data_IF_696984461529
#
_entry.id   IF_696984461529
#
_cell.length_a   1.000
_cell.length_b   1.000
_cell.length_c   1.000
_cell.angle_alpha   90.00
_cell.angle_beta   90.00
_cell.angle_gamma   90.00
#
_symmetry.space_group_name_H-M   'P 1'
#
loop_
_entity.id
_entity.type
_entity.pdbx_description
1 polymer ?
#
# COMPACT_ATOMS: atom_id res chain seq x y z
N UNK A 1 52.18 -24.73 -3.43
CA UNK A 1 51.02 -25.62 -2.71
C UNK A 1 49.52 -24.36 -2.90
N UNK A 2 48.73 -24.71 -3.68
CA UNK A 2 47.49 -23.68 -3.82
C UNK A 2 46.59 -24.53 -2.70
N UNK A 3 46.05 -23.24 -1.58
CA UNK A 3 45.18 -23.88 -0.67
C UNK A 3 44.12 -23.75 -1.21
N UNK A 4 43.15 -24.68 -0.66
CA UNK A 4 41.13 -24.43 -1.17
C UNK A 4 40.91 -23.84 -0.22
N UNK A 5 39.88 -22.89 -0.70
CA UNK A 5 39.38 -22.59 0.17
C UNK A 5 37.70 -23.47 1.28
N UNK A 6 37.65 -23.14 1.77
CA UNK A 6 36.59 -23.66 2.96
C UNK A 6 35.15 -23.61 2.28
N UNK A 7 34.44 -25.10 2.57
CA UNK A 7 33.05 -25.31 1.72
C UNK A 7 32.42 -24.74 2.66
N UNK A 8 31.16 -23.41 2.58
CA UNK A 8 30.06 -23.33 3.10
C UNK A 8 29.07 -24.30 2.67
N UNK A 9 28.78 -25.07 3.90
CA UNK A 9 27.44 -25.76 4.17
C UNK A 9 25.92 -24.73 4.14
N UNK A 10 25.61 -24.88 2.53
CA UNK A 10 24.13 -23.97 3.08
C UNK A 10 23.05 -24.77 3.72
N UNK A 11 22.64 -24.25 4.85
CA UNK A 11 21.46 -24.69 5.67
C UNK A 11 20.48 -23.95 4.95
N UNK A 12 19.57 -24.17 3.89
CA UNK A 12 18.41 -23.46 3.73
C UNK A 12 17.25 -23.91 5.32
N UNK A 13 16.82 -22.91 5.46
CA UNK A 13 15.71 -22.85 6.71
C UNK A 13 14.43 -22.99 5.82
N UNK A 14 13.93 -24.25 6.24
CA UNK A 14 12.99 -25.12 6.20
C UNK A 14 11.55 -24.54 6.53
N UNK A 15 10.93 -24.01 5.79
CA UNK A 15 9.50 -23.82 6.13
C UNK A 15 8.47 -24.34 6.66
N UNK A 16 8.95 -24.87 7.81
CA UNK A 16 8.48 -25.75 8.58
C UNK A 16 8.14 -25.60 10.40
N UNK A 17 8.55 -24.21 11.12
CA UNK A 17 7.99 -23.41 11.60
C UNK A 17 7.03 -22.33 12.10
N UNK A 18 6.55 -22.50 11.08
CA UNK A 18 5.14 -21.45 11.00
C UNK A 18 4.07 -21.95 11.40
N UNK A 19 3.53 -23.23 12.10
CA UNK A 19 2.46 -23.82 12.26
C UNK A 19 2.49 -24.06 13.53
N UNK A 20 1.98 -23.22 14.47
CA UNK A 20 1.97 -23.03 16.18
C UNK A 20 2.19 -22.01 17.15
N UNK A 21 2.52 -21.50 16.84
CA UNK A 21 2.89 -19.79 17.66
C UNK A 21 1.20 -19.01 17.83
N UNK A 22 0.87 -19.43 19.87
CA UNK A 22 0.12 -18.72 20.07
C UNK A 22 0.62 -17.07 19.84
N UNK A 23 -0.89 -16.32 20.03
CA UNK A 23 -0.49 -14.98 19.45
C UNK A 23 0.53 -13.92 20.14
N UNK A 24 1.34 -13.33 19.34
CA UNK A 24 2.79 -12.87 20.11
C UNK A 24 1.85 -11.48 19.98
N UNK A 25 2.31 -10.74 21.17
CA UNK A 25 1.87 -9.20 21.49
C UNK A 25 2.29 -8.42 20.20
N UNK A 26 3.29 -8.90 19.22
CA UNK A 26 3.68 -8.16 17.64
C UNK A 26 2.33 -8.38 17.19
N UNK A 27 1.83 -9.52 16.55
CA UNK A 27 0.92 -9.83 15.94
C UNK A 27 -0.89 -9.36 16.26
N UNK A 28 -0.86 -8.81 17.16
CA UNK A 28 -2.14 -7.93 17.97
C UNK A 28 -1.86 -6.64 17.74
N UNK A 29 -0.86 -6.32 18.12
CA UNK A 29 -0.23 -4.76 17.85
C UNK A 29 -0.85 -4.66 16.34
N UNK A 30 -0.44 -5.43 15.16
CA UNK A 30 -0.63 -5.09 13.99
C UNK A 30 -1.92 -4.79 13.47
N UNK A 31 -2.54 -6.05 13.86
CA UNK A 31 -3.91 -6.59 13.73
C UNK A 31 -4.76 -4.76 14.42
N UNK A 32 -4.90 -4.49 15.07
CA UNK A 32 -4.99 -3.03 15.94
C UNK A 32 -4.98 -2.14 14.51
N UNK A 33 -3.89 -2.29 13.82
CA UNK A 33 -3.48 -0.66 12.70
C UNK A 33 -4.57 -0.45 11.87
N UNK A 34 -4.30 1.38 11.50
CA UNK A 34 -5.09 1.13 10.31
C UNK A 34 -3.89 1.50 9.41
N UNK A 35 -4.31 1.26 8.08
CA UNK A 35 -3.57 1.37 7.21
C UNK A 35 -3.86 2.39 6.15
N UNK A 36 -3.22 3.41 5.83
CA UNK A 36 -3.10 4.48 5.16
C UNK A 36 -2.65 4.71 3.90
N UNK A 37 -3.78 4.54 2.90
CA UNK A 37 -3.17 4.96 1.39
C UNK A 37 -3.17 6.55 1.23
N UNK A 38 -1.86 7.04 0.53
CA UNK A 38 -1.93 8.44 0.77
C UNK A 38 -1.97 8.70 -0.75
N UNK A 39 -2.83 9.64 -1.55
CA UNK A 39 -2.35 9.29 -2.84
C UNK A 39 -1.52 10.38 -3.34
N UNK A 40 -1.70 10.26 -4.98
CA UNK A 40 -0.53 11.06 -5.44
C UNK A 40 -0.21 12.06 -5.35
N UNK A 41 -0.81 13.03 -5.16
CA UNK A 41 -0.75 14.56 -5.08
C UNK A 41 0.16 14.83 -3.70
N UNK A 42 0.97 13.90 -3.37
CA UNK A 42 1.48 13.83 -1.94
C UNK A 42 2.95 14.75 -1.71
N UNK A 43 3.01 15.33 -3.09
CA UNK A 43 4.20 16.13 -3.48
C UNK A 43 3.74 17.69 -3.15
N UNK A 44 2.34 17.51 -3.12
CA UNK A 44 1.96 18.98 -3.24
C UNK A 44 2.25 19.49 -1.68
N UNK A 45 1.02 21.17 -1.54
CA UNK A 45 1.65 21.64 -0.42
C UNK A 45 0.15 21.23 1.05
N UNK A 46 -0.59 19.93 0.23
CA UNK A 46 -1.68 19.69 1.36
C UNK A 46 -1.62 18.58 2.32
N UNK A 47 -0.89 18.51 3.72
CA UNK A 47 -0.35 18.34 4.70
C UNK A 47 -1.77 16.86 5.07
N UNK A 48 -2.91 17.72 4.91
CA UNK A 48 -4.21 16.83 5.82
C UNK A 48 -3.82 15.01 5.84
N UNK A 49 -3.61 14.74 4.71
CA UNK A 49 -3.10 13.10 5.21
C UNK A 49 -1.94 12.82 6.06
N UNK A 50 -0.86 13.92 6.37
CA UNK A 50 0.41 13.77 6.83
C UNK A 50 -0.27 14.03 8.42
N UNK A 51 -0.98 14.81 8.30
CA UNK A 51 -1.90 15.58 9.43
C UNK A 51 -2.58 14.61 10.39
N UNK A 52 -3.38 13.73 9.48
CA UNK A 52 -4.41 12.24 9.62
C UNK A 52 -3.14 10.95 10.53
N UNK A 53 -1.88 11.32 9.54
CA UNK A 53 -1.28 9.75 10.29
C UNK A 53 -0.59 10.26 11.65
N UNK A 54 0.15 11.88 12.23
CA UNK A 54 -0.06 12.22 13.22
C UNK A 54 -1.03 12.18 14.24
N UNK A 55 -2.50 12.64 13.55
CA UNK A 55 -2.83 12.46 14.60
C UNK A 55 -3.91 11.04 15.45
N UNK A 56 -3.61 10.43 14.53
CA UNK A 56 -3.73 8.56 14.60
C UNK A 56 -2.41 7.96 15.51
N UNK A 57 -1.56 8.91 15.03
CA UNK A 57 -0.07 8.54 16.13
C UNK A 57 -0.33 8.92 17.78
N UNK A 58 -0.79 10.19 18.01
CA UNK A 58 -0.55 10.57 19.15
C UNK A 58 -1.71 10.12 19.75
N UNK A 59 -2.90 9.56 18.76
CA UNK A 59 -3.81 8.90 19.85
C UNK A 59 -3.49 7.09 20.48
N UNK A 60 -2.21 6.85 20.31
CA UNK A 60 -1.76 5.79 20.17
C UNK A 60 -1.96 4.61 19.66
N UNK A 61 -2.47 4.83 18.26
CA UNK A 61 -2.94 3.78 17.26
C UNK A 61 -2.10 3.19 16.47
N UNK A 62 -1.51 2.18 15.77
CA UNK A 62 -0.86 1.64 15.33
C UNK A 62 -1.05 2.23 13.69
N UNK A 63 -0.43 2.83 12.95
CA UNK A 63 -0.17 3.44 11.91
C UNK A 63 0.62 2.60 10.80
N UNK A 64 0.15 2.48 9.53
CA UNK A 64 1.01 1.99 8.31
C UNK A 64 0.66 2.97 7.18
N UNK A 65 1.62 3.66 7.08
CA UNK A 65 1.47 4.30 5.64
C UNK A 65 1.57 3.94 4.05
N UNK A 66 1.14 3.62 3.47
CA UNK A 66 1.35 3.20 1.75
C UNK A 66 1.28 5.12 1.20
N UNK A 67 2.43 5.02 0.73
CA UNK A 67 1.91 6.65 -0.80
C UNK A 67 2.43 5.58 -1.87
N UNK A 68 1.63 6.66 -2.99
CA UNK A 68 2.12 6.53 -3.73
C UNK A 68 2.94 7.71 -4.61
N UNK A 69 2.57 7.94 -6.16
CA UNK A 69 3.85 9.81 -6.68
C UNK A 69 3.67 9.35 -8.11
N UNK A 70 2.93 8.55 -8.39
CA UNK A 70 2.79 8.73 -10.10
C UNK A 70 2.95 9.83 -10.94
N UNK A 71 2.11 10.79 -10.69
CA UNK A 71 2.08 12.16 -11.18
C UNK A 71 3.88 12.90 -11.20
N UNK A 72 4.71 12.72 -10.09
CA UNK A 72 5.95 13.06 -10.10
C UNK A 72 6.83 12.12 -10.96
N UNK A 73 6.93 10.62 -10.84
CA UNK A 73 7.16 9.45 -11.92
C UNK A 73 7.34 9.99 -13.16
N UNK A 74 6.23 10.36 -13.59
CA UNK A 74 5.81 11.16 -15.14
C UNK A 74 6.55 12.16 -14.90
N UNK A 75 6.69 13.49 -14.01
CA UNK A 75 7.86 14.56 -14.53
C UNK A 75 8.96 13.85 -14.60
N UNK A 76 9.49 13.35 -13.68
CA UNK A 76 10.90 12.68 -13.68
C UNK A 76 10.95 11.68 -15.06
N UNK A 77 10.24 11.14 -15.60
CA UNK A 77 10.62 10.31 -16.76
C UNK A 77 10.59 11.50 -18.12
N UNK A 78 9.44 12.20 -17.98
CA UNK A 78 9.93 13.43 -18.74
C UNK A 78 11.65 14.24 -19.63
N UNK A 79 11.63 14.24 -17.71
CA UNK A 79 12.80 15.20 -17.67
C UNK A 79 14.16 14.25 -18.05
N UNK A 80 13.72 13.21 -18.49
CA UNK A 80 15.04 12.04 -18.48
C UNK A 80 14.88 11.72 -20.36
N UNK A 81 13.78 12.06 -20.98
CA UNK A 81 13.58 11.78 -22.30
C UNK A 81 13.10 10.87 -22.40
N UNK A 82 12.10 9.79 -21.36
CA UNK A 82 11.58 8.77 -21.21
C UNK A 82 9.94 8.81 -21.37
N UNK A 83 9.56 7.87 -22.57
CA UNK A 83 7.99 7.95 -22.61
C UNK A 83 7.39 7.04 -21.70
N UNK A 84 6.31 8.20 -21.25
CA UNK A 84 5.29 7.33 -20.39
C UNK A 84 3.68 6.99 -21.34
N UNK A 85 3.77 5.52 -21.06
CA UNK A 85 2.61 4.92 -21.20
C UNK A 85 1.95 4.07 -20.08
N UNK A 86 0.21 4.48 -20.52
CA UNK A 86 -0.47 3.51 -19.04
C UNK A 86 -1.40 2.53 -20.19
N UNK A 87 -1.95 1.46 -19.60
CA UNK A 87 -2.41 0.21 -20.09
C UNK A 87 -3.37 -0.07 -18.75
N UNK A 88 -4.57 0.17 -19.09
CA UNK A 88 -5.46 -0.17 -17.66
C UNK A 88 -4.78 0.52 -16.48
N UNK A 89 -4.77 1.82 -16.61
CA UNK A 89 -4.44 2.48 -15.28
C UNK A 89 -2.94 2.09 -14.61
N UNK A 90 -2.10 1.19 -15.24
CA UNK A 90 -0.90 0.85 -14.90
C UNK A 90 -0.01 1.38 -15.84
N UNK A 91 1.08 2.18 -15.15
CA UNK A 91 2.27 2.17 -15.92
C UNK A 91 3.09 1.30 -16.78
N UNK A 92 2.84 1.16 -18.39
CA UNK A 92 4.35 0.37 -18.69
C UNK A 92 5.28 0.72 -18.55
N UNK A 93 6.38 -0.18 -17.72
CA UNK A 93 8.03 -0.24 -17.16
C UNK A 93 8.68 -0.60 -17.96
N UNK A 94 9.42 -0.49 -18.56
CA UNK A 94 10.70 -0.88 -19.02
C UNK A 94 11.48 -0.64 -17.66
N UNK A 95 12.94 -1.14 -17.92
CA UNK A 95 14.13 -0.76 -17.18
C UNK A 95 14.45 0.64 -17.04
N UNK A 96 14.58 1.27 -17.88
CA UNK A 96 15.07 3.06 -17.30
C UNK A 96 13.98 3.10 -16.38
N UNK A 97 11.91 2.75 -17.00
CA UNK A 97 11.01 3.30 -16.17
C UNK A 97 10.89 3.45 -14.82
N UNK A 98 11.14 1.96 -14.87
CA UNK A 98 11.46 1.06 -13.54
C UNK A 98 12.59 2.16 -12.45
N UNK A 99 13.85 2.00 -13.20
CA UNK A 99 14.51 2.84 -12.05
C UNK A 99 14.60 3.98 -11.78
N UNK A 100 13.82 5.06 -12.60
CA UNK A 100 13.33 6.35 -12.74
C UNK A 100 11.89 6.16 -12.00
N UNK A 101 10.89 5.18 -11.47
CA UNK A 101 10.11 5.32 -10.80
C UNK A 101 10.57 4.49 -9.35
N UNK A 102 11.62 3.34 -9.34
CA UNK A 102 12.11 3.06 -7.96
C UNK A 102 12.77 4.53 -6.82
N UNK A 103 13.34 5.22 -7.93
CA UNK A 103 14.45 6.25 -7.68
C UNK A 103 13.81 7.18 -7.21
N UNK A 104 12.29 7.69 -7.36
CA UNK A 104 11.27 8.85 -7.40
C UNK A 104 10.54 8.18 -6.21
N UNK A 105 10.06 7.17 -6.19
CA UNK A 105 9.28 6.32 -5.12
C UNK A 105 9.96 6.17 -4.17
N UNK A 106 10.37 5.61 -4.17
CA UNK A 106 11.61 5.09 -2.83
C UNK A 106 12.63 6.16 -2.50
N UNK A 107 12.96 6.93 -3.05
CA UNK A 107 14.09 7.57 -2.89
C UNK A 107 13.02 9.13 -2.01
N UNK A 108 12.64 9.89 -3.26
CA UNK A 108 12.96 11.08 -3.06
C UNK A 108 11.69 11.47 -2.25
N UNK A 109 10.19 11.13 -3.09
CA UNK A 109 8.81 10.85 -2.08
C UNK A 109 8.99 10.41 -0.92
N UNK A 110 9.52 9.15 -0.90
CA UNK A 110 9.28 8.12 1.01
C UNK A 110 10.18 8.91 1.68
N UNK A 111 11.48 9.91 1.19
CA UNK A 111 12.29 10.31 2.09
C UNK A 111 11.47 11.70 2.57
N UNK A 112 10.65 12.46 1.54
CA UNK A 112 10.03 14.05 1.88
C UNK A 112 8.95 13.36 2.74
N UNK A 113 8.29 12.55 2.85
CA UNK A 113 6.48 11.92 3.61
C UNK A 113 7.66 12.13 4.97
N UNK A 114 8.76 10.92 5.14
CA UNK A 114 9.29 10.45 6.68
C UNK A 114 9.68 11.91 6.69
N UNK A 115 10.54 12.79 6.63
CA UNK A 115 10.72 13.73 6.89
C UNK A 115 9.72 15.00 7.63
N UNK A 116 8.82 14.94 6.71
CA UNK A 116 7.47 15.81 7.01
C UNK A 116 6.74 15.24 8.58
N UNK A 117 7.24 13.85 8.65
CA UNK A 117 6.02 13.30 9.57
C UNK A 117 7.06 13.11 10.45
N UNK A 118 8.67 13.15 10.65
CA UNK A 118 9.35 13.81 11.65
C UNK A 118 9.03 14.73 12.22
N UNK A 119 9.13 15.68 11.33
CA UNK A 119 8.68 17.66 11.67
C UNK A 119 8.02 17.80 12.74
N UNK A 120 6.90 16.67 12.31
CA UNK A 120 5.38 16.72 13.01
C UNK A 120 5.39 15.63 14.52
N UNK A 121 6.64 15.34 14.85
CA UNK A 121 6.45 14.46 16.30
C UNK A 121 6.49 12.81 15.54
N UNK A 122 6.29 12.05 14.50
CA UNK A 122 6.05 10.97 14.36
C UNK A 122 7.02 10.49 13.91
N UNK A 123 7.68 9.17 15.01
CA UNK A 123 8.90 8.46 14.53
C UNK A 123 8.65 8.16 13.16
N UNK A 124 8.64 8.45 11.71
CA UNK A 124 8.44 7.50 10.37
C UNK A 124 9.58 7.06 10.65
N UNK A 125 9.54 5.31 9.39
CA UNK A 125 10.43 4.71 9.41
C UNK A 125 10.11 4.43 7.37
N UNK A 126 10.91 5.18 6.58
CA UNK A 126 10.71 4.79 5.46
C UNK A 126 11.36 3.55 4.85
N UNK A 127 10.38 2.92 4.14
CA UNK A 127 10.62 1.48 3.15
C UNK A 127 10.12 1.50 1.97
N UNK A 128 10.52 0.90 1.19
CA UNK A 128 10.06 -0.04 0.41
C UNK A 128 9.40 -1.56 0.24
N UNK A 129 8.58 -2.61 -0.69
CA UNK A 129 8.13 -3.45 -0.26
C UNK A 129 9.88 -4.38 -0.65
N UNK A 130 10.90 -3.63 -0.72
CA UNK A 130 12.01 -4.09 -1.41
C UNK A 130 12.54 -4.88 -0.17
N UNK A 131 12.56 -4.20 1.11
CA UNK A 131 13.15 -4.08 1.95
C UNK A 131 13.22 -4.80 3.20
N UNK A 132 13.66 -5.90 3.53
CA UNK A 132 13.57 -7.08 3.93
C UNK A 132 13.19 -8.59 3.43
N UNK A 133 12.66 -8.28 2.03
CA UNK A 133 12.06 -8.86 1.08
C UNK A 133 10.49 -9.13 1.42
N UNK A 134 9.84 -7.89 2.08
CA UNK A 134 8.81 -8.11 2.77
C UNK A 134 7.65 -8.04 1.40
N UNK A 135 7.57 -7.75 0.61
CA UNK A 135 6.94 -7.77 -0.83
C UNK A 135 7.27 -8.73 -1.78
N UNK A 136 6.46 -9.59 -2.19
CA UNK A 136 7.01 -10.68 -3.64
C UNK A 136 6.18 -10.14 -4.54
N UNK A 137 6.56 -10.05 -5.31
CA UNK A 137 5.41 -9.81 -6.62
C UNK A 137 5.89 -10.57 -8.40
N UNK A 138 5.18 -10.84 -9.00
CA UNK A 138 4.76 -11.55 -10.08
C UNK A 138 4.67 -10.68 -11.19
N UNK A 139 5.52 -10.56 -12.45
CA UNK A 139 4.80 -9.83 -13.76
C UNK A 139 3.27 -10.08 -13.65
N UNK A 140 2.55 -8.84 -13.35
CA UNK A 140 1.31 -8.72 -13.55
C UNK A 140 1.03 -8.94 -15.81
N UNK A 141 1.41 -8.40 -16.40
CA UNK A 141 1.37 -8.65 -17.86
C UNK A 141 2.44 -8.47 -18.87
N UNK A 142 2.85 -9.09 -19.50
CA UNK A 142 4.16 -9.01 -20.50
C UNK A 142 4.09 -7.84 -21.53
N UNK A 143 2.93 -6.96 -21.74
CA UNK A 143 2.05 -5.98 -22.05
C UNK A 143 2.85 -5.02 -21.69
N UNK A 144 2.75 -4.97 -20.05
CA UNK A 144 3.16 -4.24 -18.67
C UNK A 144 4.78 -4.26 -18.46
N UNK A 145 5.32 -5.17 -19.09
CA UNK A 145 6.97 -4.73 -18.43
C UNK A 145 7.05 -5.31 -17.08
N UNK A 146 7.96 -4.62 -16.49
CA UNK A 146 8.46 -4.91 -14.72
C UNK A 146 7.44 -4.36 -14.44
N UNK A 147 6.15 -4.21 -14.41
CA UNK A 147 5.27 -4.20 -13.35
C UNK A 147 4.80 -5.15 -12.52
N UNK A 148 4.55 -5.13 -11.04
CA UNK A 148 4.33 -6.61 -10.23
C UNK A 148 3.10 -6.71 -9.73
N UNK A 149 2.54 -7.56 -10.03
CA UNK A 149 0.97 -8.05 -9.22
C UNK A 149 1.73 -8.71 -7.75
N UNK A 150 1.28 -8.24 -6.38
CA UNK A 150 1.83 -8.74 -5.66
C UNK A 150 1.13 -10.04 -4.98
N UNK A 151 2.00 -10.81 -4.73
CA UNK A 151 1.53 -12.45 -4.36
C UNK A 151 1.90 -12.99 -2.89
N UNK A 152 2.65 -11.86 -2.16
CA UNK A 152 3.25 -12.31 -0.36
C UNK A 152 3.50 -11.07 -0.12
N UNK A 153 3.02 -10.75 1.17
CA UNK A 153 3.72 -9.95 2.16
C UNK A 153 4.20 -10.60 3.38
N UNK A 154 5.43 -10.55 3.68
CA UNK A 154 5.67 -10.73 5.13
C UNK A 154 5.78 -10.00 5.85
N UNK A 155 4.80 -9.83 6.71
CA UNK A 155 4.62 -8.62 7.47
C UNK A 155 5.56 -8.47 8.72
N UNK A 156 6.63 -9.73 8.97
CA UNK A 156 7.60 -9.20 10.05
C UNK A 156 8.13 -8.14 10.35
N UNK A 157 8.62 -7.45 9.28
CA UNK A 157 9.27 -6.28 9.66
C UNK A 157 8.27 -5.02 9.74
N UNK A 158 7.21 -5.37 9.63
CA UNK A 158 5.87 -3.83 9.42
C UNK A 158 5.73 -3.80 11.17
N UNK A 159 5.23 -5.04 11.76
CA UNK A 159 5.12 -5.79 13.11
C UNK A 159 6.07 -5.20 13.75
N UNK A 160 7.58 -5.39 13.43
CA UNK A 160 8.42 -4.74 14.76
C UNK A 160 8.81 -3.64 14.50
N UNK A 161 8.31 -2.83 13.45
CA UNK A 161 8.68 -1.37 13.28
C UNK A 161 7.17 -0.68 14.41
N UNK A 162 6.02 -1.57 14.35
CA UNK A 162 4.91 -1.18 15.30
C UNK A 162 4.89 -1.52 16.31
N UNK A 163 5.53 -2.38 17.09
CA UNK A 163 5.84 -2.56 18.28
C UNK A 163 6.49 -1.64 18.74
N UNK A 164 7.92 -1.18 18.18
CA UNK A 164 8.80 -0.57 18.48
C UNK A 164 8.23 1.52 18.23
N UNK A 165 6.72 1.39 18.21
CA UNK A 165 6.28 2.31 18.27
C UNK A 165 6.64 3.93 16.81
N UNK A 166 6.72 2.61 16.01
CA UNK A 166 7.48 3.64 14.57
C UNK A 166 5.87 3.12 13.50
N UNK A 167 5.86 4.66 12.64
CA UNK A 167 5.19 4.54 11.75
C UNK A 167 6.16 4.22 10.43
N UNK A 168 5.64 2.67 9.46
CA UNK A 168 6.40 2.39 8.53
C UNK A 168 5.69 3.59 7.59
N UNK A 169 6.03 4.17 6.55
CA UNK A 169 5.85 4.73 5.41
C UNK A 169 6.57 4.02 3.73
N UNK A 170 5.68 3.14 3.47
CA UNK A 170 5.92 2.15 2.73
C UNK A 170 5.92 2.89 0.92
N UNK A 171 6.96 2.51 0.03
CA UNK A 171 6.82 2.72 -1.27
C UNK A 171 6.67 1.64 -2.35
N UNK A 172 5.94 1.67 -3.18
CA UNK A 172 5.31 0.53 -3.81
C UNK A 172 6.45 -0.16 -4.98
N UNK A 173 7.29 -1.05 -4.32
CA UNK A 173 7.97 -1.20 -5.16
C UNK A 173 7.81 -3.54 -4.44
N UNK A 174 8.25 -4.17 -5.42
CA UNK A 174 8.25 -5.68 -4.45
C UNK A 174 9.55 -6.72 -5.56
N UNK A 175 9.92 -7.35 -5.19
CA UNK A 175 10.94 -8.50 -5.40
C UNK A 175 10.14 -9.36 -5.88
N UNK A 176 10.45 -10.24 -7.54
CA UNK A 176 9.97 -11.08 -8.16
C UNK A 176 11.29 -11.86 -7.45
N UNK A 177 11.10 -13.17 -7.96
CA UNK A 177 11.64 -14.52 -7.36
C UNK A 177 13.41 -14.69 -7.58
N UNK A 178 13.44 -14.15 -8.90
CA UNK A 178 15.02 -14.13 -9.03
C UNK A 178 15.97 -12.98 -8.70
N UNK A 179 15.08 -12.08 -7.53
CA UNK A 179 15.59 -10.81 -7.40
C UNK A 179 15.59 -9.29 -8.50
N UNK A 180 14.53 -9.49 -9.38
CA UNK A 180 14.20 -8.35 -10.20
C UNK A 180 13.37 -7.40 -9.32
N UNK A 181 13.34 -6.26 -9.51
CA UNK A 181 12.35 -5.09 -8.58
C UNK A 181 11.20 -5.21 -9.41
N UNK A 182 10.30 -4.69 -9.17
CA UNK A 182 8.95 -4.67 -10.07
C UNK A 182 7.90 -3.16 -9.10
N UNK A 183 7.99 -2.26 -10.31
CA UNK A 183 6.76 -1.51 -10.15
C UNK A 183 5.60 -1.65 -9.65
N UNK A 184 4.95 -1.84 -8.19
CA UNK A 184 4.15 -1.87 -8.18
C UNK A 184 2.92 -0.40 -8.00
N UNK A 185 1.28 -1.10 -8.27
CA UNK A 185 0.64 -0.11 -8.02
C UNK A 185 0.25 0.32 -6.53
N UNK A 186 0.60 1.57 -6.45
CA UNK A 186 0.37 2.11 -4.58
C UNK A 186 -1.05 1.38 -3.80
N UNK A 187 -2.26 1.42 -4.47
CA UNK A 187 -3.28 1.06 -4.11
C UNK A 187 -3.44 -0.77 -3.83
N UNK A 188 -2.84 -1.29 -4.64
CA UNK A 188 -2.63 -2.75 -4.59
C UNK A 188 -1.86 -3.28 -3.15
N UNK A 189 -0.45 -2.39 -3.33
CA UNK A 189 0.20 -2.28 -2.09
C UNK A 189 -0.41 -2.38 -1.24
N UNK A 190 -0.78 -1.23 -0.34
CA UNK A 190 -1.95 -0.81 0.50
C UNK A 190 -2.59 -2.39 0.85
N UNK A 191 -3.40 -2.29 -0.23
CA UNK A 191 -4.51 -4.03 0.26
C UNK A 191 -3.81 -5.25 0.87
N UNK A 192 -2.72 -5.07 -0.23
CA UNK A 192 -1.36 -6.73 0.44
C UNK A 192 -1.46 -6.52 1.75
N UNK A 193 -0.69 -5.63 1.88
CA UNK A 193 0.12 -4.86 3.53
C UNK A 193 -1.21 -5.11 4.44
N UNK A 194 -2.70 -4.69 3.87
CA UNK A 194 -3.83 -4.83 5.17
C UNK A 194 -4.28 -6.01 5.60
N UNK A 195 -4.20 -6.91 4.14
CA UNK A 195 -4.55 -7.97 4.47
C UNK A 195 -3.71 -8.87 4.95
N UNK A 196 -1.96 -8.36 4.87
CA UNK A 196 -1.11 -9.78 5.42
C UNK A 196 -1.47 -9.34 6.83
N UNK A 197 -1.49 -8.10 7.87
CA UNK A 197 -1.27 -7.93 9.16
C UNK A 197 -2.55 -8.24 9.31
N UNK A 198 -4.14 -8.51 9.08
CA UNK A 198 -5.08 -8.14 9.38
C UNK A 198 -5.43 -7.09 9.77
N UNK A 199 -5.13 -6.16 9.21
CA UNK A 199 -5.68 -4.63 9.97
C UNK A 199 -6.86 -4.15 10.25
N UNK A 200 -6.89 -3.77 11.30
CA UNK A 200 -8.07 -3.00 11.70
C UNK A 200 -9.00 -1.88 10.71
N UNK A 201 -8.31 -1.19 9.99
CA UNK A 201 -9.11 -0.42 9.05
C UNK A 201 -7.75 -0.39 7.65
N UNK A 202 -8.41 -0.37 6.73
CA UNK A 202 -7.78 0.29 5.29
C UNK A 202 -8.37 1.48 4.64
N UNK A 203 -7.42 2.64 4.76
CA UNK A 203 -8.55 3.28 4.52
C UNK A 203 -7.74 4.53 2.80
N UNK A 204 -8.15 4.39 1.96
CA UNK A 204 -7.47 4.98 0.61
C UNK A 204 -8.51 6.89 1.12
N UNK A 205 -7.25 7.82 1.46
CA UNK A 205 -7.21 9.37 1.53
C UNK A 205 -6.86 9.62 -0.50
N UNK A 206 -8.21 10.24 -0.58
CA UNK A 206 -8.19 10.40 -1.54
C UNK A 206 -9.11 11.93 -2.21
N UNK A 207 -8.89 12.49 -3.47
CA UNK A 207 -9.76 13.87 -3.75
C UNK A 207 -11.27 13.21 -4.04
N UNK A 208 -12.00 12.29 -3.96
CA UNK A 208 -13.21 12.40 -4.07
C UNK A 208 -13.87 11.06 -2.89
N UNK A 209 -14.82 11.35 -3.07
CA UNK A 209 -15.83 11.56 -1.32
C UNK A 209 -16.01 9.54 -0.77
N UNK A 210 -15.78 9.00 -2.28
CA UNK A 210 -16.25 7.46 -2.41
C UNK A 210 -16.51 7.44 -3.97
N UNK A 211 -16.92 5.82 -3.89
CA UNK A 211 -17.09 5.54 -4.94
C UNK A 211 -18.96 5.75 -5.43
N UNK A 212 -18.87 6.51 -6.69
CA UNK A 212 -20.30 7.48 -7.28
C UNK A 212 -20.95 6.17 -7.91
N UNK A 213 -22.28 6.16 -7.81
CA UNK A 213 -23.37 5.33 -8.47
C UNK A 213 -23.50 6.37 -9.65
N UNK A 214 -24.55 5.55 -10.22
CA UNK A 214 -24.47 6.33 -12.13
C UNK A 214 -25.76 7.53 -11.43
N UNK A 215 -26.40 7.87 -10.45
CA UNK A 215 -26.79 8.88 -9.96
C UNK A 215 -26.22 9.70 -9.22
N UNK A 216 -24.98 9.75 -9.72
CA UNK A 216 -23.57 10.62 -9.44
C UNK A 216 -23.77 10.78 -7.21
N UNK A 217 -24.41 10.03 -6.86
CA UNK A 217 -24.23 9.77 -5.13
C UNK A 217 -23.61 9.04 -4.66
N UNK A 218 -22.57 9.06 -3.65
CA UNK A 218 -21.63 8.47 -3.12
C UNK A 218 -22.25 6.38 -2.45
N UNK A 219 -21.96 5.86 -3.03
CA UNK A 219 -22.64 4.35 -2.28
C UNK A 219 -22.18 4.32 -0.96
N UNK A 220 -22.87 3.85 -0.06
CA UNK A 220 -22.13 4.32 1.40
C UNK A 220 -21.85 2.73 1.54
N UNK A 221 -21.86 1.44 1.01
CA UNK A 221 -21.49 -0.08 1.24
C UNK A 221 -21.06 -0.75 -0.54
N UNK A 222 -19.93 -1.18 -0.29
CA UNK A 222 -20.20 -1.96 -1.47
C UNK A 222 -19.52 -3.38 -1.05
N UNK A 223 -20.33 -4.49 -1.27
CA UNK A 223 -19.77 -5.83 -1.90
C UNK A 223 -19.09 -6.33 -2.71
N UNK A 224 -18.60 -7.82 -2.76
CA UNK A 224 -17.69 -8.07 -3.92
C UNK A 224 -18.78 -8.07 -5.27
N UNK A 225 -20.21 -8.78 -4.95
CA UNK A 225 -20.82 -9.02 -6.30
C UNK A 225 -21.44 -7.14 -7.08
N UNK A 226 -21.65 -6.63 -5.91
CA UNK A 226 -22.16 -5.06 -5.65
C UNK A 226 -21.22 -4.22 -6.62
N UNK A 227 -19.58 -4.79 -6.25
CA UNK A 227 -18.60 -4.54 -6.86
C UNK A 227 -18.44 -4.61 -8.03
N UNK A 228 -17.91 -5.61 -8.40
CA UNK A 228 -18.65 -6.30 -9.69
C UNK A 228 -19.64 -6.09 -10.62
N UNK A 229 -20.65 -5.63 -10.94
CA UNK A 229 -21.70 -5.13 -11.43
C UNK A 229 -21.22 -3.70 -11.49
N UNK A 230 -20.81 -3.10 -11.00
CA UNK A 230 -20.27 -1.93 -11.14
C UNK A 230 -19.01 -1.48 -11.73
N UNK A 231 -18.43 -2.51 -11.92
CA UNK A 231 -17.17 -2.70 -12.85
C UNK A 231 -18.21 -2.95 -14.25
N UNK A 232 -18.46 -4.09 -14.37
CA UNK A 232 -19.04 -4.64 -15.65
C UNK A 232 -20.39 -3.99 -16.29
N UNK A 233 -20.43 -2.61 -15.68
CA UNK A 233 -21.49 -1.59 -16.84
C UNK A 233 -20.75 -0.58 -16.58
N UNK A 234 -19.75 -0.12 -16.36
CA UNK A 234 -18.47 0.50 -16.93
C UNK A 234 -18.52 1.76 -15.64
N UNK A 235 -19.83 1.95 -14.46
CA UNK A 235 -19.27 2.93 -13.44
C UNK A 235 -18.49 2.77 -12.47
N UNK A 236 -17.56 1.59 -12.43
CA UNK A 236 -16.40 1.81 -11.87
C UNK A 236 -15.31 1.75 -12.72
N UNK A 237 -14.25 2.43 -13.02
CA UNK A 237 -13.68 2.65 -14.44
C UNK A 237 -11.71 3.14 -13.85
N UNK A 238 -10.85 2.79 -14.76
CA UNK A 238 -9.62 3.57 -14.34
C UNK A 238 -9.08 3.59 -13.17
N UNK A 239 -8.37 4.72 -12.65
CA UNK A 239 -7.89 5.11 -11.04
C UNK A 239 -8.55 4.33 -10.22
N UNK A 240 -10.28 4.30 -9.98
CA UNK A 240 -11.24 3.72 -9.17
C UNK A 240 -10.67 2.17 -8.92
N UNK A 241 -10.89 1.12 -10.40
CA UNK A 241 -10.29 -0.18 -9.96
C UNK A 241 -9.41 -0.57 -9.43
N UNK A 242 -7.76 -0.47 -9.62
CA UNK A 242 -7.28 -0.74 -8.29
C UNK A 242 -7.65 -0.24 -6.78
N UNK A 243 -8.45 0.97 -6.78
CA UNK A 243 -8.98 1.25 -5.25
C UNK A 243 -9.49 -0.18 -4.66
N UNK A 244 -10.77 -0.02 -5.51
CA UNK A 244 -12.30 -1.04 -5.27
C UNK A 244 -11.28 -2.53 -5.00
N UNK A 245 -10.39 -2.80 -6.50
CA UNK A 245 -9.95 -4.41 -6.08
C UNK A 245 -9.12 -4.33 -4.71
N UNK A 246 -8.29 -3.25 -4.16
CA UNK A 246 -7.68 -3.37 -2.83
C UNK A 246 -8.55 -3.42 -1.61
N UNK A 247 -9.39 -2.63 -1.51
CA UNK A 247 -10.66 -2.64 -0.96
C UNK A 247 -11.22 -4.09 -0.14
N UNK A 248 -11.79 -4.56 -1.87
CA UNK A 248 -12.27 -6.10 -1.76
C UNK A 248 -11.34 -6.92 -1.13
N UNK A 249 -9.85 -7.15 -1.20
CA UNK A 249 -8.54 -7.75 -0.96
C UNK A 249 -8.40 -7.93 0.89
N UNK A 250 -8.76 -6.46 0.76
CA UNK A 250 -8.96 -6.08 2.39
C UNK A 250 -9.99 -6.87 2.95
N UNK A 251 -11.08 -6.31 2.67
CA UNK A 251 -12.34 -7.01 3.33
C UNK A 251 -11.87 -8.32 3.38
N UNK A 252 -12.23 -9.09 2.21
CA UNK A 252 -11.69 -11.21 2.14
C UNK A 252 -11.15 -11.51 3.66
N UNK A 253 -9.92 -10.77 3.89
CA UNK A 253 -8.99 -10.68 5.18
C UNK A 253 -9.35 -10.51 6.13
N UNK A 254 -11.11 -9.85 6.69
CA UNK A 254 -11.41 -9.35 7.58
C UNK A 254 -10.88 -7.76 7.94
N UNK A 255 -9.90 -7.52 7.24
CA UNK A 255 -10.51 -6.09 7.33
C UNK A 255 -11.34 -4.89 6.96
N UNK A 256 -11.62 -4.22 7.56
CA UNK A 256 -12.58 -3.23 7.12
C UNK A 256 -11.71 -2.17 6.10
N UNK A 257 -12.62 -1.64 4.96
CA UNK A 257 -11.82 -1.26 4.06
C UNK A 257 -12.88 0.34 3.62
N UNK A 258 -12.31 1.45 3.33
CA UNK A 258 -13.29 2.42 2.44
C UNK A 258 -12.18 3.16 1.57
N UNK A 259 -13.04 4.00 0.90
CA UNK A 259 -12.43 5.18 0.08
C UNK A 259 -13.32 6.34 0.66
N UNK A 260 -12.01 7.16 1.35
CA UNK A 260 -12.80 8.92 1.56
C UNK A 260 -12.52 9.86 1.40
N UNK A 261 -12.97 11.03 1.51
CA UNK A 261 -12.24 12.45 0.80
C UNK A 261 -11.15 13.17 1.48
N UNK A 262 -9.76 13.06 1.34
CA UNK A 262 -8.85 13.73 2.06
C UNK A 262 -9.49 15.06 2.66
N UNK A 263 -10.78 15.53 2.13
CA UNK A 263 -11.44 16.49 3.27
C UNK A 263 -12.07 16.46 4.38
N UNK A 264 -12.10 15.26 4.26
CA UNK A 264 -13.28 14.88 5.72
C UNK A 264 -11.97 13.80 6.31
N UNK A 265 -11.49 14.67 7.79
CA UNK A 265 -10.83 14.51 8.48
C UNK A 265 -11.36 13.34 9.63
N UNK A 266 -12.70 13.52 10.02
CA UNK A 266 -13.71 13.08 10.71
C UNK A 266 -13.75 11.68 10.60
N UNK A 267 -13.58 11.39 9.31
CA UNK A 267 -14.24 9.96 8.60
C UNK A 267 -13.55 8.76 9.13
N UNK A 268 -12.29 8.59 9.50
CA UNK A 268 -11.81 7.39 9.68
C UNK A 268 -11.56 7.58 11.24
N UNK A 269 -12.14 8.62 12.20
CA UNK A 269 -12.63 8.40 13.23
C UNK A 269 -13.98 7.72 13.32
N UNK A 270 -14.91 7.82 12.49
CA UNK A 270 -16.19 7.51 11.99
C UNK A 270 -16.19 6.31 11.96
N UNK A 271 -14.87 5.58 11.03
CA UNK A 271 -14.52 4.34 10.37
C UNK A 271 -14.39 3.64 11.95
N UNK A 272 -13.32 4.04 12.62
CA UNK A 272 -12.43 3.48 13.29
C UNK A 272 -13.97 3.25 14.95
N UNK A 273 -14.99 4.25 14.98
CA UNK A 273 -16.59 3.72 15.72
C UNK A 273 -17.27 2.94 15.02
N UNK A 274 -16.76 2.23 14.22
CA UNK A 274 -18.28 1.55 13.12
C UNK A 274 -19.03 2.39 12.27
N UNK A 275 -19.22 3.34 12.34
CA UNK A 275 -19.75 4.63 11.73
C UNK A 275 -19.57 4.43 10.28
N UNK A 276 -20.06 4.72 9.03
CA UNK A 276 -20.31 4.43 7.42
C UNK A 276 -19.55 6.35 7.38
N UNK A 277 -18.53 6.26 6.35
CA UNK A 277 -18.01 7.01 5.99
C UNK A 277 -17.55 6.95 4.48
N UNK A 278 -17.79 7.80 3.27
CA UNK A 278 -17.27 7.24 2.10
C UNK A 278 -18.19 6.20 1.53
N UNK A 279 -17.42 5.48 1.23
CA UNK A 279 -17.76 4.08 0.62
C UNK A 279 -17.00 2.98 1.59
N UNK A 280 -17.56 2.26 2.10
CA UNK A 280 -17.22 1.17 2.73
C UNK A 280 -17.11 -0.11 2.23
N UNK A 281 -15.99 -0.58 2.66
CA UNK A 281 -16.12 -2.44 2.26
C UNK A 281 -15.84 -3.91 3.28
N UNK A 282 -17.16 -4.10 3.35
CA UNK A 282 -16.78 -5.65 3.96
C UNK A 282 -16.61 -6.90 3.99
N UNK A 283 -16.31 -8.06 4.23
CA UNK A 283 -16.66 -9.01 3.72
C UNK A 283 -18.37 -9.57 3.58
N UNK A 284 -18.55 -10.02 2.92
CA UNK A 284 -20.02 -10.90 2.56
C UNK A 284 -20.13 -11.61 3.64
N UNK A 285 -21.54 -11.35 4.65
CA UNK A 285 -21.73 -11.74 5.85
C UNK A 285 -22.14 -13.51 5.62
#
# INVERSE_FOLDING_TARGET
MPTTPPKHSGRTPTAERARGAGRTPTAERARVAVVLKIGGSVAGEDDAALDLVASLYDSGRPVVAVHGGGPLVGEWAKRLGLETRFERGLRVTDEPTRDVALGVLAGLVNKTLVARLITKGVPATGLSGVDGGMMRAEREDATLGLVGRVTMVDSSLLEELLVALRVPVIAPAALEKDGTILNVNGDTAAGAIAASIAARLLVFVTDVPGVRGKDGRVIPRLDRDAAKALVDDGTIEGGMLPKVEACLIAAASGCRAAIVSARDIDAVEALLAGELAGTVFEAAA
#
